data_IF_818763988696
#
_entry.id   IF_818763988696
#
_cell.length_a   1.000
_cell.length_b   1.000
_cell.length_c   1.000
_cell.angle_alpha   90.00
_cell.angle_beta   90.00
_cell.angle_gamma   90.00
#
_symmetry.space_group_name_H-M   'P 1'
#
loop_
_entity.id
_entity.type
_entity.pdbx_description
1 polymer ?
#
# COMPACT_ATOMS: atom_id res chain seq x y z
N UNK A 1 6.83 -9.34 -20.46
CA UNK A 1 7.59 -8.69 -19.79
C UNK A 1 6.58 -7.30 -19.47
N UNK A 2 6.20 -7.25 -17.96
CA UNK A 2 5.17 -6.13 -17.79
C UNK A 2 5.66 -4.73 -18.48
N UNK A 3 4.06 -3.97 -18.29
CA UNK A 3 4.60 -2.12 -19.12
C UNK A 3 5.41 -1.82 -18.04
N UNK A 4 5.18 -1.61 -16.59
CA UNK A 4 6.29 -1.61 -15.26
C UNK A 4 7.33 -1.89 -15.87
N UNK A 5 7.65 -3.00 -15.86
CA UNK A 5 9.23 -3.41 -15.78
C UNK A 5 9.98 -2.87 -17.23
N UNK A 6 8.93 -2.38 -18.23
CA UNK A 6 9.50 -2.06 -19.47
C UNK A 6 10.11 -0.59 -19.29
N UNK A 7 8.97 -0.04 -18.24
CA UNK A 7 9.48 1.52 -17.89
C UNK A 7 10.54 1.41 -16.75
N UNK A 8 10.32 0.57 -16.07
CA UNK A 8 11.75 0.66 -14.99
C UNK A 8 13.38 0.51 -15.65
N UNK A 9 13.35 -0.18 -17.08
CA UNK A 9 14.46 -0.41 -17.75
C UNK A 9 14.87 0.74 -18.53
N UNK A 10 13.83 1.39 -18.92
CA UNK A 10 13.95 2.58 -19.92
C UNK A 10 14.11 3.82 -18.82
N UNK A 11 13.89 4.21 -17.71
CA UNK A 11 14.28 5.02 -16.73
C UNK A 11 15.67 4.46 -16.28
N UNK A 12 15.97 3.39 -15.74
CA UNK A 12 17.35 2.89 -15.92
C UNK A 12 18.22 3.34 -17.20
N UNK A 13 18.25 3.07 -18.28
CA UNK A 13 18.79 3.05 -19.32
C UNK A 13 19.39 4.76 -19.65
N UNK A 14 18.23 5.48 -19.42
CA UNK A 14 18.18 6.97 -19.47
C UNK A 14 18.92 8.11 -18.04
N UNK A 15 18.72 7.18 -16.62
CA UNK A 15 19.05 7.85 -16.03
C UNK A 15 20.13 6.82 -15.03
N UNK A 16 20.14 5.95 -14.99
CA UNK A 16 20.94 5.29 -14.25
C UNK A 16 19.95 4.72 -12.90
N UNK A 17 20.42 3.55 -12.78
CA UNK A 17 20.28 2.78 -11.24
C UNK A 17 19.34 3.97 -10.35
N UNK A 18 18.47 3.59 -9.74
CA UNK A 18 17.89 4.55 -8.60
C UNK A 18 18.40 4.11 -6.94
N UNK A 19 19.64 5.39 -6.94
CA UNK A 19 20.22 5.12 -5.60
C UNK A 19 19.25 5.17 -4.16
N UNK A 20 18.35 6.22 -4.35
CA UNK A 20 17.71 6.70 -3.22
C UNK A 20 16.06 6.96 -3.61
N UNK A 21 15.47 7.05 -2.60
CA UNK A 21 13.96 7.57 -3.36
C UNK A 21 13.98 8.41 -1.64
N UNK A 22 13.22 9.56 -1.75
CA UNK A 22 12.61 10.40 -0.81
C UNK A 22 11.34 11.57 -0.82
N UNK A 23 10.54 11.41 -0.45
CA UNK A 23 9.60 11.86 -0.33
C UNK A 23 8.85 11.84 -2.17
N UNK A 24 8.36 12.35 -3.19
CA UNK A 24 8.24 12.56 -4.18
C UNK A 24 9.44 12.16 -5.17
N UNK A 25 10.67 12.08 -4.55
CA UNK A 25 11.68 12.28 -5.54
C UNK A 25 12.44 11.02 -5.87
N UNK A 26 13.32 10.52 -6.75
CA UNK A 26 14.22 9.33 -6.87
C UNK A 26 15.53 10.33 -7.10
N UNK A 27 16.25 9.56 -6.91
CA UNK A 27 18.00 10.03 -6.90
C UNK A 27 18.82 8.87 -7.81
N UNK A 28 19.31 9.33 -8.58
CA UNK A 28 19.70 8.05 -9.75
C UNK A 28 21.12 8.22 -9.75
N UNK A 29 21.77 7.41 -10.21
CA UNK A 29 23.37 7.02 -10.67
C UNK A 29 23.96 8.09 -11.18
N UNK A 30 23.09 8.61 -12.32
CA UNK A 30 23.94 9.65 -13.38
C UNK A 30 23.27 11.03 -12.32
N UNK A 31 22.91 11.16 -11.07
CA UNK A 31 23.19 12.14 -10.44
C UNK A 31 21.66 12.88 -10.52
N UNK A 32 20.64 12.75 -11.56
CA UNK A 32 19.72 13.60 -12.14
C UNK A 32 18.61 13.20 -10.77
N UNK A 33 18.10 14.04 -10.57
CA UNK A 33 16.80 13.51 -9.51
C UNK A 33 15.49 14.16 -10.38
N UNK A 34 14.41 13.19 -10.32
CA UNK A 34 13.57 12.52 -11.14
C UNK A 34 12.15 13.11 -9.94
N UNK A 35 11.46 13.62 -10.58
CA UNK A 35 9.97 13.52 -10.19
C UNK A 35 9.18 12.04 -10.04
N UNK A 36 9.01 11.59 -8.95
CA UNK A 36 8.28 10.21 -8.86
C UNK A 36 6.82 10.32 -8.64
N UNK A 37 6.14 10.73 -9.81
CA UNK A 37 4.31 10.85 -10.16
C UNK A 37 3.88 9.39 -10.15
N UNK A 38 4.21 8.27 -10.34
CA UNK A 38 3.83 6.70 -9.84
C UNK A 38 3.49 6.04 -8.89
N UNK A 39 4.65 6.86 -8.12
CA UNK A 39 4.53 6.35 -6.59
C UNK A 39 4.34 4.75 -6.07
N UNK A 40 4.82 3.72 -6.83
CA UNK A 40 4.36 2.38 -6.79
C UNK A 40 2.68 2.37 -6.82
N UNK A 41 2.04 2.74 -7.87
CA UNK A 41 0.82 2.37 -8.43
C UNK A 41 0.01 2.98 -7.22
N UNK A 42 0.82 4.01 -5.76
CA UNK A 42 -0.11 4.61 -4.86
C UNK A 42 0.27 3.85 -3.58
N UNK A 43 1.08 3.06 -3.41
CA UNK A 43 1.56 2.62 -2.14
C UNK A 43 2.31 3.38 -2.10
N UNK A 44 2.44 4.38 -1.96
CA UNK A 44 3.56 5.06 -1.64
C UNK A 44 3.03 6.95 -1.56
N UNK A 45 1.85 7.09 -1.11
CA UNK A 45 1.06 8.03 -1.14
C UNK A 45 1.48 9.03 -0.27
N UNK A 46 2.45 8.68 1.03
CA UNK A 46 2.87 9.70 1.57
C UNK A 46 4.44 9.93 1.34
N UNK A 47 4.69 9.11 0.11
CA UNK A 47 6.04 9.50 -0.52
C UNK A 47 6.99 8.71 0.38
N UNK A 48 7.96 8.58 -0.84
CA UNK A 48 9.61 7.63 -0.10
C UNK A 48 9.92 7.84 1.05
N UNK A 49 9.81 7.09 2.24
CA UNK A 49 10.29 7.57 3.87
C UNK A 49 9.90 8.16 4.08
N UNK A 50 8.21 8.71 3.86
CA UNK A 50 7.12 9.25 4.41
C UNK A 50 6.58 8.56 5.42
N UNK A 51 6.52 9.77 6.82
CA UNK A 51 5.56 9.07 8.00
C UNK A 51 6.28 8.44 8.50
N UNK A 52 5.59 7.78 9.78
CA UNK A 52 6.47 7.15 10.72
C UNK A 52 6.21 5.01 10.30
N UNK A 53 5.57 4.89 9.33
CA UNK A 53 5.28 3.37 8.86
C UNK A 53 6.84 2.87 8.79
N UNK A 54 7.91 3.21 8.17
CA UNK A 54 9.04 2.44 8.61
C UNK A 54 9.85 2.79 9.64
N UNK A 55 9.28 3.78 10.53
CA UNK A 55 10.14 3.70 11.60
C UNK A 55 9.42 2.47 12.75
N UNK A 56 7.44 2.56 12.39
CA UNK A 56 7.34 1.54 13.22
C UNK A 56 7.87 0.18 12.62
N UNK A 57 7.71 -0.18 10.95
CA UNK A 57 7.98 -1.28 10.99
C UNK A 57 10.00 -2.02 11.65
N UNK A 58 10.15 -0.96 11.73
CA UNK A 58 11.31 -1.50 12.15
C UNK A 58 12.16 -1.69 13.49
N UNK A 59 10.91 -0.58 14.50
CA UNK A 59 10.78 -0.99 15.63
C UNK A 59 9.72 -2.64 16.10
N UNK A 60 9.09 -2.91 15.05
CA UNK A 60 8.52 -4.26 15.52
C UNK A 60 9.14 -5.31 15.13
N UNK A 61 10.79 -5.10 13.61
CA UNK A 61 11.17 -6.54 13.51
C UNK A 61 12.39 -6.47 14.77
N UNK A 62 13.00 -5.08 15.46
CA UNK A 62 13.33 -4.95 16.72
C UNK A 62 13.12 -5.60 17.09
N UNK A 63 12.04 -6.18 17.82
CA UNK A 63 11.22 -6.82 19.17
C UNK A 63 10.81 -7.93 18.78
N UNK A 64 11.44 -8.28 17.50
CA UNK A 64 11.48 -9.99 17.09
C UNK A 64 9.89 -10.49 16.93
N UNK A 65 9.01 -9.73 16.41
CA UNK A 65 7.55 -10.27 16.59
C UNK A 65 7.01 -10.34 15.41
N UNK A 66 8.08 -11.35 14.49
CA UNK A 66 7.96 -11.81 12.93
C UNK A 66 6.77 -13.14 13.09
N UNK A 67 7.10 -13.79 14.06
CA UNK A 67 6.65 -14.94 14.28
C UNK A 67 4.68 -15.43 14.36
N UNK A 68 4.18 -16.12 14.39
CA UNK A 68 2.20 -16.61 14.02
C UNK A 68 2.00 -15.92 15.32
N UNK A 69 2.73 -14.97 16.23
CA UNK A 69 1.82 -14.65 18.08
C UNK A 69 0.80 -13.79 17.19
N UNK A 70 -0.63 -13.99 18.32
CA UNK A 70 -1.46 -13.44 18.80
C UNK A 70 -0.89 -11.81 19.22
N UNK A 71 -0.98 -11.14 18.25
CA UNK A 71 -0.44 -9.24 18.66
C UNK A 71 -1.95 -8.57 18.64
N UNK A 72 -1.50 -7.16 19.38
CA UNK A 72 -2.21 -6.06 19.04
C UNK A 72 -2.77 -5.72 17.71
N UNK A 73 -1.37 -5.96 16.85
CA UNK A 73 -1.48 -5.26 15.37
C UNK A 73 -3.14 -5.46 14.94
N UNK A 74 -3.55 -6.78 14.73
CA UNK A 74 -5.07 -7.32 14.08
C UNK A 74 -6.12 -6.18 14.51
N UNK A 75 -5.89 -6.27 16.34
CA UNK A 75 -7.11 -5.07 16.32
C UNK A 75 -7.02 -3.61 16.42
N UNK A 76 -5.44 -3.15 16.17
CA UNK A 76 -4.83 -1.64 16.15
C UNK A 76 -5.57 -1.39 14.29
N UNK A 77 -5.72 -2.62 13.13
CA UNK A 77 -5.96 -2.28 12.22
C UNK A 77 -7.32 -2.14 11.92
N UNK A 78 -8.02 -3.03 12.77
CA UNK A 78 -9.12 -2.90 12.74
C UNK A 78 -10.08 -1.84 13.32
N UNK A 79 -9.52 -1.20 14.10
CA UNK A 79 -10.07 -0.13 14.47
C UNK A 79 -9.70 0.90 13.57
N UNK A 80 -8.64 1.09 13.56
CA UNK A 80 -8.03 2.46 12.15
C UNK A 80 -9.22 2.51 11.35
N UNK A 81 -8.98 1.53 10.50
CA UNK A 81 -10.26 1.04 9.51
C UNK A 81 -11.35 1.51 9.87
N UNK A 82 -11.88 1.34 11.31
CA UNK A 82 -13.10 1.97 11.72
C UNK A 82 -13.67 3.39 12.22
N UNK A 83 -12.47 3.57 12.57
CA UNK A 83 -12.53 5.31 12.62
C UNK A 83 -12.39 5.89 11.33
N UNK A 84 -11.38 5.68 10.37
CA UNK A 84 -11.57 6.42 8.98
C UNK A 84 -12.71 6.19 8.66
N UNK A 85 -13.16 5.14 8.34
CA UNK A 85 -14.64 4.97 8.05
C UNK A 85 -15.81 5.27 8.38
N UNK A 86 -15.82 6.02 9.72
CA UNK A 86 -16.78 6.49 10.35
C UNK A 86 -17.86 5.19 10.88
N UNK A 87 -17.31 3.97 10.86
CA UNK A 87 -18.74 2.94 10.58
C UNK A 87 -17.74 1.53 11.52
N UNK A 88 -18.13 0.47 12.37
CA UNK A 88 -17.80 -0.40 12.49
C UNK A 88 -17.23 -1.12 11.64
N UNK A 89 -15.88 -1.79 11.56
CA UNK A 89 -15.25 -2.50 10.18
C UNK A 89 -14.82 -3.67 10.66
N UNK A 90 -14.98 -5.07 10.12
CA UNK A 90 -14.69 -6.45 10.17
C UNK A 90 -13.51 -6.37 9.25
N UNK A 91 -11.99 -7.14 9.51
CA UNK A 91 -10.63 -6.64 8.90
C UNK A 91 -10.32 -7.83 9.17
N UNK A 92 -9.51 -8.73 7.56
CA UNK A 92 -9.10 -9.48 7.06
C UNK A 92 -7.40 -9.12 6.75
N UNK A 93 -6.23 -9.50 6.83
CA UNK A 93 -5.00 -9.37 6.64
C UNK A 93 -4.60 -10.08 5.49
N UNK A 94 -4.32 -10.31 4.34
CA UNK A 94 -4.09 -10.94 3.47
C UNK A 94 -2.09 -9.83 3.11
N UNK A 95 -1.46 -11.25 2.32
CA UNK A 95 -0.19 -11.04 1.83
C UNK A 95 0.39 -11.01 0.80
N UNK A 96 -1.30 -10.73 -0.16
CA UNK A 96 -1.16 -10.14 -1.37
C UNK A 96 -2.67 -9.77 -2.28
N UNK A 97 -2.48 -8.91 -3.21
CA UNK A 97 -3.85 -8.65 -3.13
C UNK A 97 -4.85 -9.84 -4.13
N UNK A 98 -4.06 -10.77 -4.51
CA UNK A 98 -4.93 -11.53 -5.48
C UNK A 98 -5.33 -12.63 -4.22
N UNK A 99 -5.00 -12.85 -3.17
CA UNK A 99 -5.85 -13.57 -1.93
C UNK A 99 -6.53 -12.83 -1.58
N UNK A 100 -6.43 -11.51 -1.58
CA UNK A 100 -7.36 -10.92 -0.96
C UNK A 100 -8.91 -10.83 -1.49
N UNK A 101 -8.55 -10.07 -2.64
CA UNK A 101 -9.60 -10.68 -3.71
C UNK A 101 -10.30 -12.09 -4.25
N UNK A 102 -9.38 -12.91 -4.02
CA UNK A 102 -9.93 -14.33 -3.94
C UNK A 102 -10.91 -14.53 -2.67
N UNK A 103 -10.61 -14.27 -1.45
CA UNK A 103 -11.12 -14.34 -0.08
C UNK A 103 -12.57 -13.53 -0.31
N UNK A 104 -12.13 -12.02 -0.53
CA UNK A 104 -13.04 -11.27 -1.38
C UNK A 104 -14.72 -11.77 -1.95
N UNK A 105 -14.13 -12.07 -3.23
CA UNK A 105 -15.39 -13.01 -4.06
C UNK A 105 -15.76 -14.14 -3.51
N UNK A 106 -15.19 -15.07 -2.47
CA UNK A 106 -16.07 -15.96 -1.98
C UNK A 106 -17.24 -15.74 -0.91
N UNK A 107 -16.47 -14.29 -0.23
CA UNK A 107 -18.14 -13.85 1.39
C UNK A 107 -18.83 -13.00 0.48
N UNK A 108 -18.74 -12.45 -0.65
CA UNK A 108 -19.70 -11.19 -1.39
C UNK A 108 -19.99 -11.57 -2.35
N UNK A 109 -21.76 -12.37 -2.08
CA UNK A 109 -21.97 -12.29 -3.59
C UNK A 109 -22.18 -11.26 -4.41
N UNK A 110 -21.48 -11.65 -5.72
CA UNK A 110 -21.93 -9.57 -6.50
C UNK A 110 -19.93 -9.62 -6.82
N UNK A 111 -19.20 -9.82 -5.93
CA UNK A 111 -17.73 -9.50 -6.04
C UNK A 111 -16.87 -8.46 -5.11
N UNK A 112 -16.01 -8.43 -5.21
CA UNK A 112 -15.51 -7.50 -3.70
C UNK A 112 -15.20 -5.91 -4.96
N UNK A 113 -15.63 -5.14 -3.84
CA UNK A 113 -15.50 -3.68 -4.19
C UNK A 113 -13.55 -3.25 -3.70
N UNK A 114 -12.92 -2.74 -4.56
CA UNK A 114 -11.59 -2.28 -4.44
C UNK A 114 -11.56 -0.75 -3.90
N UNK A 115 -10.66 -0.39 -3.45
CA UNK A 115 -11.00 1.11 -3.04
C UNK A 115 -9.49 1.42 -3.85
N UNK A 116 -9.30 1.99 -4.39
CA UNK A 116 -8.78 3.07 -5.17
C UNK A 116 -8.64 4.54 -5.30
N UNK A 117 -7.12 5.23 -4.67
CA UNK A 117 -7.05 6.56 -3.75
C UNK A 117 -7.26 7.65 -5.28
N UNK A 118 -7.43 7.48 -6.24
CA UNK A 118 -7.38 8.03 -7.77
C UNK A 118 -8.95 7.83 -8.53
N UNK A 119 -9.41 6.33 -8.21
CA UNK A 119 -10.63 6.03 -9.26
C UNK A 119 -11.44 6.94 -9.23
N UNK A 120 -12.36 7.59 -10.36
CA UNK A 120 -13.11 8.59 -10.21
C UNK A 120 -14.55 7.98 -9.62
N UNK A 121 -14.60 6.83 -8.77
CA UNK A 121 -16.21 6.19 -8.36
C UNK A 121 -16.52 6.86 -7.21
N UNK A 122 -17.85 7.20 -7.68
CA UNK A 122 -18.53 8.41 -5.83
C UNK A 122 -18.69 7.04 -4.93
N UNK A 123 -17.84 6.40 -4.67
CA UNK A 123 -18.44 5.65 -3.66
C UNK A 123 -18.19 6.14 -2.03
N UNK A 124 -19.05 6.32 -1.29
CA UNK A 124 -18.87 7.00 -0.11
C UNK A 124 -18.94 5.46 1.05
N UNK A 125 -17.36 5.12 0.95
CA UNK A 125 -17.26 4.43 1.67
C UNK A 125 -17.40 4.07 3.12
N UNK A 126 -17.62 5.46 3.94
CA UNK A 126 -18.11 5.35 5.22
C UNK A 126 -19.45 5.08 5.10
N UNK A 127 -20.86 4.71 4.16
CA UNK A 127 -21.94 4.27 4.21
C UNK A 127 -22.34 3.11 3.64
N UNK A 128 -21.55 2.43 2.97
CA UNK A 128 -21.17 1.13 2.79
C UNK A 128 -21.07 0.24 3.48
N UNK A 129 -22.06 -0.76 3.86
CA UNK A 129 -22.59 -1.57 4.87
C UNK A 129 -21.15 -2.69 5.21
N UNK A 130 -21.18 -2.97 6.54
CA UNK A 130 -19.94 -4.00 6.97
C UNK A 130 -20.57 -5.35 6.30
N UNK A 131 -19.74 -5.71 5.06
CA UNK A 131 -20.16 -7.25 4.93
C UNK A 131 -18.78 -7.83 5.31
#
# INVERSE_FOLDING_TARGET
MDDVDFLAQELSRRYGTVKRARGCFLYTAKGVRLTDMYQEGGRAILGWGGGAAFTVLKNVLSRGLTGSFSTDFTPRIARALSELLFSRRITYVFRSREEALAAGNAVVPGGCRMWMPWAEGDIRWNREPCV
#
